data_IF_827937690875
#
_entry.id   IF_827937690875
#
_cell.length_a   1.000
_cell.length_b   1.000
_cell.length_c   1.000
_cell.angle_alpha   90.00
_cell.angle_beta   90.00
_cell.angle_gamma   90.00
#
_symmetry.space_group_name_H-M   'P 1'
#
loop_
_entity.id
_entity.type
_entity.pdbx_description
1 polymer ?
#
# COMPACT_ATOMS: atom_id res chain seq x y z
N UNK A 1 -22.27 2.15 -15.85
CA UNK A 1 -21.05 1.67 -16.22
C UNK A 1 -20.54 3.09 -17.08
N UNK A 2 -19.46 3.61 -17.16
CA UNK A 2 -18.60 5.13 -17.50
C UNK A 2 -17.47 4.26 -18.19
N UNK A 3 -16.70 4.80 -18.97
CA UNK A 3 -15.20 5.22 -19.59
C UNK A 3 -14.57 4.68 -18.40
N UNK A 4 -14.43 4.64 -16.89
CA UNK A 4 -13.89 4.28 -16.42
C UNK A 4 -13.23 2.65 -16.11
N UNK A 5 -14.66 2.11 -15.79
CA UNK A 5 -14.99 0.64 -16.11
C UNK A 5 -14.62 -0.20 -16.91
N UNK A 6 -14.76 0.24 -18.05
CA UNK A 6 -14.04 0.27 -19.79
C UNK A 6 -12.82 -0.26 -19.22
N UNK A 7 -12.19 0.89 -18.85
CA UNK A 7 -10.56 0.94 -18.62
C UNK A 7 -9.97 -0.03 -17.62
N UNK A 8 -10.89 0.16 -16.37
CA UNK A 8 -10.04 -0.50 -15.32
C UNK A 8 -10.65 -2.52 -15.97
N UNK A 9 -11.37 -2.49 -16.50
CA UNK A 9 -12.06 -3.80 -16.74
C UNK A 9 -11.30 -4.31 -18.55
N UNK A 10 -10.62 -3.39 -19.16
CA UNK A 10 -9.69 -3.72 -20.00
C UNK A 10 -8.17 -4.25 -19.84
N UNK A 11 -7.87 -3.53 -18.41
CA UNK A 11 -6.66 -3.58 -18.11
C UNK A 11 -6.49 -4.79 -16.92
N UNK A 12 -7.86 -4.94 -16.80
CA UNK A 12 -7.64 -6.46 -15.50
C UNK A 12 -7.87 -7.59 -16.70
N UNK A 13 -8.78 -7.77 -17.40
CA UNK A 13 -8.85 -8.35 -18.22
C UNK A 13 -7.36 -8.61 -19.19
N UNK A 14 -6.64 -7.62 -19.34
CA UNK A 14 -5.12 -7.96 -19.99
C UNK A 14 -4.47 -8.69 -19.04
N UNK A 15 -4.54 -8.62 -17.52
CA UNK A 15 -3.74 -9.47 -16.72
C UNK A 15 -4.59 -10.79 -16.42
N UNK A 16 -5.25 -10.75 -16.60
CA UNK A 16 -6.25 -12.61 -16.35
C UNK A 16 -5.33 -13.36 -17.80
N UNK A 17 -5.85 -12.49 -18.86
CA UNK A 17 -5.37 -13.33 -20.46
C UNK A 17 -3.76 -13.60 -19.82
N UNK A 18 -3.48 -12.45 -19.77
CA UNK A 18 -1.54 -12.92 -19.77
C UNK A 18 -1.09 -13.71 -18.53
N UNK A 19 -1.70 -13.83 -17.59
CA UNK A 19 -1.62 -14.47 -16.65
C UNK A 19 -1.86 -16.07 -17.05
N UNK A 20 -3.03 -15.86 -17.72
CA UNK A 20 -3.61 -17.73 -18.44
C UNK A 20 -2.10 -18.42 -19.56
N UNK A 21 -2.30 -16.87 -20.62
CA UNK A 21 -1.15 -17.25 -21.75
C UNK A 21 0.14 -17.61 -21.18
N UNK A 22 0.74 -17.15 -19.63
CA UNK A 22 2.39 -17.51 -19.15
C UNK A 22 1.94 -18.77 -18.33
N UNK A 23 0.81 -18.95 -18.13
CA UNK A 23 0.55 -20.05 -16.99
C UNK A 23 0.99 -20.02 -15.33
N UNK A 24 0.63 -20.53 -14.16
CA UNK A 24 0.95 -20.36 -13.34
C UNK A 24 2.33 -20.87 -12.85
N UNK A 25 3.41 -21.99 -13.53
CA UNK A 25 4.44 -22.32 -13.24
C UNK A 25 5.52 -20.98 -13.57
N UNK A 26 5.08 -20.66 -14.63
CA UNK A 26 5.94 -19.44 -15.33
C UNK A 26 6.03 -18.39 -14.51
N UNK A 27 4.61 -18.13 -14.31
CA UNK A 27 4.73 -16.89 -12.66
C UNK A 27 5.56 -16.65 -11.32
N UNK A 28 5.25 -18.29 -11.07
CA UNK A 28 5.94 -18.41 -10.07
C UNK A 28 7.17 -18.38 -9.80
N UNK A 29 8.09 -19.01 -10.94
CA UNK A 29 9.19 -18.89 -11.31
C UNK A 29 9.62 -17.74 -11.60
N UNK A 30 9.07 -17.03 -11.97
CA UNK A 30 9.95 -15.05 -12.38
C UNK A 30 9.24 -14.76 -11.31
N UNK A 31 8.42 -14.89 -10.11
CA UNK A 31 8.43 -14.25 -8.84
C UNK A 31 9.70 -15.04 -8.19
N UNK A 32 9.95 -16.01 -7.42
CA UNK A 32 11.02 -16.84 -7.04
C UNK A 32 12.23 -15.92 -8.03
N UNK A 33 12.53 -15.96 -9.12
CA UNK A 33 13.84 -15.64 -9.60
C UNK A 33 14.02 -14.22 -9.26
N UNK A 34 13.21 -13.51 -9.62
CA UNK A 34 13.18 -11.85 -9.02
C UNK A 34 13.54 -11.90 -7.71
N UNK A 35 12.81 -12.38 -6.77
CA UNK A 35 13.39 -12.39 -5.48
C UNK A 35 14.93 -13.08 -5.21
N UNK A 36 15.22 -13.79 -5.39
CA UNK A 36 16.27 -14.26 -5.85
C UNK A 36 17.44 -13.80 -5.95
N UNK A 37 17.16 -13.16 -7.55
CA UNK A 37 17.88 -12.33 -8.41
C UNK A 37 17.77 -11.19 -7.37
N UNK A 38 17.62 -10.65 -6.48
CA UNK A 38 17.48 -9.35 -6.31
C UNK A 38 18.45 -9.65 -4.26
N UNK A 39 17.92 -11.13 -3.74
CA UNK A 39 19.10 -11.00 -3.12
C UNK A 39 20.59 -11.21 -3.40
N UNK A 40 20.30 -11.96 -4.23
CA UNK A 40 21.59 -12.29 -5.18
C UNK A 40 22.90 -10.53 -5.82
N UNK A 41 21.79 -10.12 -6.38
CA UNK A 41 22.43 -8.78 -6.51
C UNK A 41 23.01 -7.93 -5.14
N UNK A 42 21.97 -7.85 -3.98
CA UNK A 42 22.70 -7.34 -2.78
C UNK A 42 23.75 -7.81 -2.06
N UNK A 43 23.89 -8.93 -2.48
CA UNK A 43 25.18 -9.95 -1.67
C UNK A 43 26.57 -9.57 -2.81
N UNK A 44 26.04 -9.87 -3.89
CA UNK A 44 27.47 -9.75 -5.13
C UNK A 44 27.55 -8.65 -6.26
N UNK A 45 27.09 -7.42 -5.72
CA UNK A 45 26.65 -6.33 -6.62
C UNK A 45 28.56 -5.41 -6.45
N UNK A 46 29.14 -5.71 -5.39
CA UNK A 46 30.13 -4.81 -5.32
C UNK A 46 31.65 -5.56 -5.46
N UNK A 47 31.79 -6.88 -5.64
CA UNK A 47 32.45 -7.85 -6.03
C UNK A 47 32.34 -7.41 -7.74
N UNK A 48 31.30 -7.84 -8.71
CA UNK A 48 30.71 -7.58 -9.62
C UNK A 48 31.18 -6.30 -10.20
N UNK A 49 30.38 -4.84 -9.71
CA UNK A 49 31.32 -4.12 -9.95
C UNK A 49 32.52 -3.42 -9.70
N UNK A 50 33.03 -4.34 -8.94
CA UNK A 50 35.11 -3.78 -8.87
C UNK A 50 35.87 -4.41 -9.88
N UNK A 51 34.96 -5.41 -10.67
CA UNK A 51 35.57 -6.03 -11.88
C UNK A 51 35.20 -4.98 -12.54
N UNK A 52 33.89 -4.47 -12.94
CA UNK A 52 33.16 -3.42 -14.08
C UNK A 52 34.45 -2.35 -13.75
N UNK A 53 34.61 -1.99 -13.00
CA UNK A 53 35.58 -0.42 -12.60
C UNK A 53 37.09 -0.50 -13.17
N UNK A 54 37.34 -1.81 -13.08
CA UNK A 54 38.77 -2.61 -13.25
C UNK A 54 38.84 -2.58 -14.69
N UNK A 55 38.07 -2.93 -15.44
CA UNK A 55 37.64 -3.13 -16.77
C UNK A 55 37.30 -1.97 -18.08
N UNK A 56 36.66 -0.76 -17.34
CA UNK A 56 35.71 0.24 -18.29
C UNK A 56 35.91 1.46 -17.49
N UNK A 57 37.25 1.77 -16.53
CA UNK A 57 37.57 3.02 -16.07
C UNK A 57 36.65 3.85 -15.65
N UNK A 58 35.26 3.26 -14.99
CA UNK A 58 34.26 3.53 -14.32
C UNK A 58 34.09 3.83 -12.98
N UNK A 59 33.37 5.12 -12.42
CA UNK A 59 33.51 5.23 -10.47
C UNK A 59 33.36 4.12 -10.42
N UNK A 60 33.75 3.74 -9.28
CA UNK A 60 33.02 2.49 -8.27
C UNK A 60 31.77 2.25 -7.98
N UNK A 61 31.12 3.52 -7.46
CA UNK A 61 29.73 3.65 -7.27
C UNK A 61 28.89 3.39 -8.26
N UNK A 62 28.98 3.91 -9.57
CA UNK A 62 28.16 3.38 -10.76
C UNK A 62 28.83 1.92 -10.94
N UNK A 63 29.75 1.32 -11.17
CA UNK A 63 29.93 0.34 -11.86
C UNK A 63 29.37 -0.81 -10.68
N UNK A 64 29.04 -0.52 -9.29
CA UNK A 64 28.31 -1.39 -8.31
C UNK A 64 26.94 -0.93 -9.01
N UNK A 65 26.45 -0.20 -9.32
CA UNK A 65 25.10 0.08 -9.60
C UNK A 65 24.97 -1.16 -10.91
N UNK A 66 25.79 -0.74 -11.81
CA UNK A 66 25.77 -1.08 -13.14
C UNK A 66 25.57 -2.89 -12.72
N UNK A 67 26.29 -3.43 -11.97
CA UNK A 67 26.70 -4.88 -11.56
C UNK A 67 25.44 -5.65 -10.90
N UNK A 68 25.00 -4.69 -9.78
CA UNK A 68 23.46 -5.03 -9.40
C UNK A 68 22.85 -5.00 -10.88
N UNK A 69 22.82 -4.22 -11.67
CA UNK A 69 21.85 -4.51 -12.65
C UNK A 69 21.73 -5.88 -13.30
N UNK A 70 22.94 -6.17 -13.95
CA UNK A 70 23.37 -7.11 -15.04
C UNK A 70 22.90 -8.34 -13.94
N UNK A 71 22.93 -8.25 -12.75
CA UNK A 71 23.02 -9.92 -11.69
C UNK A 71 21.83 -9.90 -11.88
N UNK A 72 20.93 -8.99 -11.35
CA UNK A 72 19.25 -8.85 -11.38
C UNK A 72 18.77 -9.48 -12.71
N UNK A 73 19.18 -8.67 -13.56
CA UNK A 73 18.86 -8.67 -15.30
C UNK A 73 19.11 -10.44 -15.57
N UNK A 74 20.25 -10.67 -15.69
CA UNK A 74 20.67 -12.04 -16.01
C UNK A 74 20.12 -13.15 -15.11
N UNK A 75 19.91 -13.03 -13.72
CA UNK A 75 19.34 -14.48 -13.07
C UNK A 75 18.07 -14.23 -13.10
N UNK A 76 17.00 -13.04 -12.97
CA UNK A 76 15.76 -13.01 -13.46
C UNK A 76 15.60 -13.46 -14.93
N UNK A 77 16.42 -13.24 -15.75
CA UNK A 77 15.89 -13.52 -17.04
C UNK A 77 16.24 -15.18 -17.57
N UNK A 78 17.30 -15.52 -16.79
CA UNK A 78 17.83 -17.31 -17.03
C UNK A 78 16.73 -17.80 -16.32
N UNK A 79 16.00 -17.48 -14.79
CA UNK A 79 15.16 -18.58 -14.17
C UNK A 79 13.78 -18.02 -15.20
N UNK A 80 13.45 -17.32 -15.93
CA UNK A 80 12.06 -16.59 -16.60
C UNK A 80 12.40 -17.39 -17.95
N UNK A 81 13.93 -18.16 -18.60
CA UNK A 81 13.90 -18.69 -19.66
C UNK A 81 13.79 -20.15 -19.27
N UNK A 82 14.10 -20.61 -18.39
CA UNK A 82 13.84 -22.16 -17.57
C UNK A 82 12.25 -22.60 -17.79
N UNK A 83 11.48 -21.18 -16.59
CA UNK A 83 9.98 -21.31 -16.85
C UNK A 83 9.64 -21.38 -18.27
N UNK A 84 10.02 -20.94 -19.25
CA UNK A 84 9.27 -21.15 -20.67
C UNK A 84 9.06 -22.01 -21.48
N UNK A 85 10.47 -22.66 -21.13
CA UNK A 85 10.44 -24.32 -21.71
C UNK A 85 10.37 -24.96 -20.85
N UNK A 86 9.46 -24.76 -19.62
CA UNK A 86 8.79 -26.00 -18.80
C UNK A 86 7.09 -25.76 -19.66
N UNK A 87 7.27 -24.77 -19.48
CA UNK A 87 5.30 -24.26 -20.18
C UNK A 87 5.43 -24.84 -21.61
N UNK A 88 6.36 -24.55 -22.08
CA UNK A 88 6.17 -25.20 -23.36
C UNK A 88 6.30 -26.96 -23.50
N UNK A 89 6.81 -27.69 -22.59
CA UNK A 89 7.16 -28.66 -22.52
C UNK A 89 5.96 -29.41 -21.48
N UNK A 90 5.43 -28.51 -21.08
CA UNK A 90 4.00 -29.40 -20.68
C UNK A 90 2.64 -29.02 -21.20
N UNK A 91 2.53 -28.24 -22.39
CA UNK A 91 1.67 -28.00 -23.33
C UNK A 91 0.70 -28.16 -23.62
N UNK A 92 0.95 -29.69 -24.03
CA UNK A 92 0.12 -31.14 -24.76
C UNK A 92 -1.18 -31.41 -23.74
N UNK A 93 -0.41 -31.52 -22.30
CA UNK A 93 -1.38 -32.32 -21.27
C UNK A 93 -2.71 -31.13 -20.64
N UNK A 94 -3.42 -31.79 -20.19
CA UNK A 94 -4.50 -31.45 -19.81
C UNK A 94 -4.43 -30.96 -18.39
N UNK A 95 -2.85 -30.93 -17.42
CA UNK A 95 -2.13 -29.90 -16.70
C UNK A 95 -1.81 -28.85 -17.34
N UNK A 96 -1.71 -28.41 -18.35
CA UNK A 96 -1.89 -26.90 -19.39
C UNK A 96 -2.69 -26.32 -19.12
N UNK A 97 -4.09 -26.58 -19.32
CA UNK A 97 -5.34 -26.15 -18.61
C UNK A 97 -5.57 -25.44 -17.11
N UNK A 98 -5.26 -26.34 -16.38
CA UNK A 98 -4.79 -26.45 -14.94
C UNK A 98 -4.14 -25.08 -14.43
N UNK A 99 -2.79 -25.19 -15.21
CA UNK A 99 -1.81 -24.48 -15.18
C UNK A 99 -1.91 -23.25 -15.26
N UNK A 100 -2.59 -23.07 -16.70
CA UNK A 100 -3.60 -21.94 -17.71
C UNK A 100 -4.45 -21.19 -16.65
N UNK A 101 -5.37 -22.01 -16.20
CA UNK A 101 -6.68 -21.45 -15.06
C UNK A 101 -6.12 -21.12 -13.65
N UNK A 102 -4.76 -21.24 -12.92
CA UNK A 102 -4.44 -20.80 -12.02
C UNK A 102 -3.71 -20.01 -12.71
N UNK A 103 -2.85 -19.61 -13.42
CA UNK A 103 -2.09 -18.26 -14.21
C UNK A 103 -2.70 -17.47 -14.28
N UNK A 104 -4.31 -17.21 -14.63
CA UNK A 104 -5.32 -16.62 -15.02
C UNK A 104 -5.65 -16.29 -13.25
N UNK A 105 -6.39 -17.07 -12.43
CA UNK A 105 -6.22 -16.32 -10.56
C UNK A 105 -5.60 -15.66 -10.33
N UNK A 106 -3.60 -16.26 -10.63
CA UNK A 106 -2.92 -15.10 -10.24
C UNK A 106 -2.76 -14.03 -11.30
N UNK A 107 -3.11 -14.10 -12.31
CA UNK A 107 -3.63 -12.89 -13.26
C UNK A 107 -4.48 -11.44 -12.21
N UNK A 108 -5.11 -12.59 -12.17
CA UNK A 108 -6.73 -11.47 -11.43
C UNK A 108 -5.93 -10.80 -10.25
N UNK A 109 -5.63 -11.58 -9.36
CA UNK A 109 -5.20 -11.15 -7.89
C UNK A 109 -3.96 -9.97 -8.39
N UNK A 110 -2.94 -10.20 -9.21
CA UNK A 110 -2.17 -9.35 -9.16
C UNK A 110 -2.80 -7.89 -10.37
N UNK A 111 -3.94 -8.16 -11.21
CA UNK A 111 -4.93 -6.99 -11.76
C UNK A 111 -5.14 -6.23 -10.33
N UNK A 112 -5.86 -7.15 -9.19
CA UNK A 112 -6.85 -6.58 -8.48
C UNK A 112 -5.33 -5.50 -7.21
N UNK A 113 -4.56 -5.97 -6.90
CA UNK A 113 -3.52 -5.54 -6.59
C UNK A 113 -3.17 -3.93 -6.97
N UNK A 114 -2.27 -4.22 -8.37
CA UNK A 114 -2.18 -3.26 -8.95
C UNK A 114 -2.93 -2.24 -9.40
N UNK A 115 -4.63 -2.33 -9.61
CA UNK A 115 -5.38 -1.33 -9.76
C UNK A 115 -6.08 -0.71 -8.76
N UNK A 116 -5.97 -1.58 -7.27
CA UNK A 116 -6.10 -0.94 -6.27
C UNK A 116 -5.27 0.47 -5.69
N UNK A 117 -3.98 -0.44 -5.89
CA UNK A 117 -2.95 0.54 -5.59
C UNK A 117 -3.33 1.94 -6.30
N UNK A 118 -3.38 1.68 -7.94
CA UNK A 118 -3.74 2.66 -9.04
C UNK A 118 -4.81 3.93 -8.71
N UNK A 119 -5.73 3.68 -7.95
CA UNK A 119 -7.11 4.09 -7.38
C UNK A 119 -6.63 4.79 -6.53
N UNK A 120 -5.82 3.94 -5.61
CA UNK A 120 -5.29 5.00 -4.26
C UNK A 120 -5.49 5.87 -4.21
N UNK A 121 -3.83 6.28 -5.84
CA UNK A 121 -2.79 7.17 -6.03
C UNK A 121 -3.95 8.21 -6.44
N UNK A 122 -5.11 7.66 -7.41
CA UNK A 122 -5.53 8.68 -8.50
C UNK A 122 -6.54 9.03 -7.50
N UNK A 123 -7.17 8.71 -6.42
CA UNK A 123 -7.85 9.35 -5.49
C UNK A 123 -7.41 9.99 -4.48
N UNK A 124 -5.68 9.82 -4.22
CA UNK A 124 -4.90 10.79 -3.36
C UNK A 124 -4.71 12.19 -4.23
N UNK A 125 -4.84 12.53 -5.47
CA UNK A 125 -4.63 13.32 -6.50
C UNK A 125 -5.43 14.34 -6.46
N UNK A 126 -5.64 15.57 -6.24
CA UNK A 126 -6.50 16.49 -6.30
C UNK A 126 -7.22 16.59 -7.82
N UNK A 127 -7.29 15.67 -8.59
CA UNK A 127 -7.48 15.84 -10.07
C UNK A 127 -9.30 15.80 -10.63
N UNK A 128 -9.69 17.09 -10.25
CA UNK A 128 -11.21 17.11 -10.54
C UNK A 128 -11.84 16.29 -11.52
N UNK A 129 -10.98 16.19 -12.68
CA UNK A 129 -11.63 15.81 -13.87
C UNK A 129 -12.17 14.31 -13.97
N UNK A 130 -11.07 13.67 -13.21
CA UNK A 130 -11.48 12.17 -12.95
C UNK A 130 -12.20 11.41 -11.81
N UNK A 131 -12.09 12.44 -10.60
CA UNK A 131 -12.98 12.33 -9.14
C UNK A 131 -14.60 11.83 -10.02
N UNK A 132 -14.98 12.52 -10.38
CA UNK A 132 -16.22 12.00 -10.66
C UNK A 132 -16.63 11.00 -11.40
N UNK A 133 -15.81 10.78 -11.99
CA UNK A 133 -16.10 9.38 -13.28
C UNK A 133 -15.54 8.38 -12.05
N UNK A 134 -14.72 8.50 -11.34
CA UNK A 134 -14.18 7.48 -10.37
C UNK A 134 -15.36 6.86 -9.40
N UNK A 135 -16.08 7.74 -8.91
CA UNK A 135 -16.89 7.56 -7.79
C UNK A 135 -18.13 7.14 -8.07
N UNK A 136 -18.62 7.43 -9.57
CA UNK A 136 -19.98 6.68 -10.23
C UNK A 136 -19.74 5.51 -10.33
N UNK A 137 -18.13 4.83 -10.88
CA UNK A 137 -17.86 3.77 -11.38
C UNK A 137 -18.31 2.78 -10.41
N UNK A 138 -19.17 1.67 -11.01
CA UNK A 138 -19.45 0.49 -10.34
C UNK A 138 -18.11 -0.41 -10.03
N UNK A 139 -17.38 -0.84 -11.45
CA UNK A 139 -16.09 -1.71 -10.79
C UNK A 139 -15.25 -1.25 -9.98
N UNK A 140 -14.71 0.18 -10.02
CA UNK A 140 -13.59 1.10 -9.47
C UNK A 140 -14.27 0.83 -7.72
N UNK A 141 -15.79 0.94 -7.60
CA UNK A 141 -16.16 0.79 -6.35
C UNK A 141 -16.21 -0.36 -5.71
N UNK A 142 -16.54 -1.50 -6.73
CA UNK A 142 -16.50 -2.84 -6.33
C UNK A 142 -14.79 -3.54 -5.90
N UNK A 143 -13.90 -2.99 -6.81
CA UNK A 143 -12.40 -3.61 -6.65
C UNK A 143 -12.47 -2.79 -5.24
N UNK A 144 -12.74 -1.61 -4.64
CA UNK A 144 -12.35 -0.50 -3.40
C UNK A 144 -12.47 -1.78 -2.34
N UNK A 145 -14.39 -1.88 -2.70
CA UNK A 145 -14.19 -3.17 -1.42
C UNK A 145 -13.04 -3.81 -0.92
N UNK A 146 -12.54 -4.17 -1.80
CA UNK A 146 -11.16 -5.29 -1.40
C UNK A 146 -9.61 -4.24 -0.59
N UNK A 147 -9.80 -3.41 -0.77
CA UNK A 147 -9.40 -2.55 -0.30
C UNK A 147 -8.60 -2.33 1.08
N UNK A 148 -10.03 -2.48 2.20
CA UNK A 148 -9.78 -3.00 3.63
C UNK A 148 -8.57 -4.16 3.72
N UNK A 149 -8.58 -5.11 3.03
CA UNK A 149 -7.90 -6.64 2.90
C UNK A 149 -6.41 -6.20 2.34
N UNK A 150 -5.88 -5.48 1.48
CA UNK A 150 -4.52 -4.69 1.26
C UNK A 150 -4.12 -4.00 1.97
N UNK A 151 -5.37 -2.99 3.47
CA UNK A 151 -4.45 -2.60 4.22
C UNK A 151 -4.11 -3.17 5.53
N UNK A 152 -5.17 -4.63 5.46
CA UNK A 152 -4.96 -5.75 6.56
C UNK A 152 -3.52 -6.04 6.67
N UNK A 153 -3.20 -6.67 4.93
CA UNK A 153 -2.62 -7.52 4.83
C UNK A 153 -1.06 -6.95 4.84
N UNK A 154 -1.03 -5.35 4.56
CA UNK A 154 0.27 -4.36 4.50
C UNK A 154 0.41 -4.42 6.55
N UNK A 155 -0.09 -4.15 6.81
CA UNK A 155 -0.48 -4.37 8.34
C UNK A 155 0.17 -5.86 9.04
N UNK A 156 0.10 -6.71 8.72
CA UNK A 156 0.74 -7.98 8.94
C UNK A 156 1.76 -8.21 8.70
N UNK A 157 2.56 -7.70 7.24
CA UNK A 157 3.50 -8.14 6.13
C UNK A 157 4.77 -7.32 6.95
N UNK A 158 4.34 -5.68 7.14
CA UNK A 158 5.26 -4.59 7.23
C UNK A 158 6.00 -5.05 8.07
N UNK A 159 6.82 -4.71 8.79
CA UNK A 159 8.24 -4.35 10.18
C UNK A 159 6.80 -2.73 10.82
N UNK A 160 6.88 -2.63 11.86
CA UNK A 160 6.70 -1.41 12.13
C UNK A 160 7.31 -0.26 11.93
N UNK A 161 8.54 0.07 11.80
CA UNK A 161 9.40 0.71 11.49
C UNK A 161 9.25 0.86 9.93
N UNK A 162 8.45 0.82 9.16
CA UNK A 162 8.25 0.75 7.60
C UNK A 162 6.80 1.43 7.62
N UNK A 163 6.50 2.79 7.50
CA UNK A 163 5.91 3.55 7.16
C UNK A 163 4.51 3.08 6.54
N UNK A 164 3.49 3.37 6.74
CA UNK A 164 2.53 2.96 6.14
C UNK A 164 1.61 3.84 4.83
N UNK A 165 1.35 3.70 3.66
CA UNK A 165 0.73 4.22 2.84
C UNK A 165 -0.69 3.91 2.89
N UNK A 166 -0.99 5.36 3.33
CA UNK A 166 -2.61 5.47 3.73
C UNK A 166 -3.54 6.79 2.82
N UNK A 167 -4.54 6.56 2.25
CA UNK A 167 -4.87 7.95 1.21
C UNK A 167 -6.21 8.57 2.41
N UNK A 168 -5.63 9.79 2.47
CA UNK A 168 -5.78 10.28 3.81
C UNK A 168 -6.80 11.70 2.63
N UNK A 169 -8.21 12.44 3.11
CA UNK A 169 -8.22 13.81 2.04
C UNK A 169 -7.05 14.96 1.67
N UNK A 170 -6.12 15.11 2.80
CA UNK A 170 -4.96 15.56 2.50
C UNK A 170 -3.90 15.30 1.59
N UNK A 171 -4.22 14.05 1.07
CA UNK A 171 -3.39 13.58 0.44
C UNK A 171 -2.87 12.13 0.45
N UNK A 172 -1.68 11.45 0.21
CA UNK A 172 -1.05 10.58 0.22
C UNK A 172 -0.25 10.60 1.92
N UNK A 173 -0.41 9.99 3.03
CA UNK A 173 -0.01 10.24 4.19
C UNK A 173 0.74 8.89 4.28
N UNK A 174 2.47 9.02 4.76
CA UNK A 174 3.14 7.96 5.48
C UNK A 174 2.29 7.77 6.66
N UNK A 175 1.88 6.82 7.52
CA UNK A 175 1.69 7.04 9.09
C UNK A 175 2.52 5.84 9.94
N UNK A 176 3.45 6.09 10.58
CA UNK A 176 3.80 5.72 11.75
C UNK A 176 3.38 4.75 12.43
N UNK A 177 2.09 4.47 12.68
CA UNK A 177 1.33 3.62 13.49
C UNK A 177 0.88 2.35 12.84
N UNK A 178 0.39 1.76 13.68
CA UNK A 178 -0.28 0.33 13.33
C UNK A 178 -1.72 0.78 14.34
N UNK A 179 -3.13 0.51 13.36
CA UNK A 179 -4.26 1.04 13.42
C UNK A 179 -4.76 0.42 14.29
N UNK A 180 -4.41 -1.18 14.88
CA UNK A 180 -4.58 -1.74 15.79
C UNK A 180 -4.26 -0.90 17.22
N UNK A 181 -3.01 0.18 16.93
CA UNK A 181 -3.01 0.63 18.36
C UNK A 181 -4.11 1.81 18.64
N UNK A 182 -4.76 1.98 18.13
CA UNK A 182 -5.62 3.34 17.84
C UNK A 182 -7.24 2.79 18.90
N UNK A 183 -7.13 1.63 19.37
CA UNK A 183 -7.69 0.89 20.09
C UNK A 183 -7.20 1.13 21.76
N UNK A 184 -8.14 1.67 22.41
CA UNK A 184 -7.54 2.26 24.09
C UNK A 184 -6.99 3.47 23.46
N UNK A 185 -6.60 4.45 22.43
CA UNK A 185 -6.44 5.63 22.59
C UNK A 185 -7.01 6.58 23.09
N UNK A 186 -6.40 7.79 23.57
CA UNK A 186 -6.49 8.86 24.71
C UNK A 186 -7.13 9.64 23.48
N UNK A 187 -8.48 9.39 23.86
CA UNK A 187 -9.02 10.96 22.84
C UNK A 187 -9.06 12.74 23.20
N UNK A 188 -7.90 13.92 22.45
CA UNK A 188 -7.81 14.40 22.82
C UNK A 188 -8.59 15.48 23.38
N UNK A 189 -9.78 15.66 23.22
CA UNK A 189 -11.35 16.47 23.69
C UNK A 189 -11.45 16.32 25.23
N UNK A 190 -11.44 14.64 25.32
CA UNK A 190 -11.97 14.58 27.21
C UNK A 190 -11.20 13.50 27.53
N UNK A 191 -10.30 12.88 27.25
CA UNK A 191 -9.30 12.07 27.96
C UNK A 191 -9.70 11.34 27.95
N UNK A 192 -10.45 10.02 27.30
CA UNK A 192 -11.63 8.70 27.33
C UNK A 192 -10.63 8.44 26.86
N UNK A 193 -10.39 6.72 26.73
CA UNK A 193 -10.27 5.72 25.72
C UNK A 193 -11.28 5.63 24.50
N UNK A 194 -10.75 5.72 23.59
CA UNK A 194 -11.55 5.58 21.97
C UNK A 194 -11.77 3.79 21.96
N UNK A 195 -12.87 3.27 21.27
CA UNK A 195 -12.46 2.51 20.36
C UNK A 195 -12.41 2.08 18.99
N UNK A 196 -11.20 1.52 18.56
CA UNK A 196 -11.49 1.21 16.72
C UNK A 196 -12.28 0.04 16.15
N UNK A 197 -12.76 1.03 15.21
CA UNK A 197 -14.09 0.07 14.70
C UNK A 197 -13.55 -0.35 13.62
N UNK A 198 -12.42 -0.36 13.26
CA UNK A 198 -11.87 -0.89 11.86
C UNK A 198 -12.27 0.18 10.76
N UNK A 199 -11.82 -0.38 9.83
CA UNK A 199 -11.62 0.41 8.39
C UNK A 199 -12.90 0.70 7.83
N UNK A 200 -13.63 1.90 8.00
CA UNK A 200 -15.32 1.97 7.73
C UNK A 200 -15.24 3.00 6.49
N UNK A 201 -15.91 3.00 5.40
CA UNK A 201 -15.99 3.37 4.18
C UNK A 201 -16.28 4.52 4.50
N UNK A 202 -15.88 5.64 3.34
CA UNK A 202 -16.62 6.74 3.47
C UNK A 202 -16.00 7.26 1.62
N UNK A 203 -16.73 7.99 1.41
CA UNK A 203 -17.29 7.99 -0.16
C UNK A 203 -16.41 7.10 -1.22
N UNK A 204 -15.64 6.84 -1.54
CA UNK A 204 -15.07 5.62 -2.73
C UNK A 204 -13.93 4.90 -1.38
N UNK A 205 -13.25 5.25 -0.79
CA UNK A 205 -11.96 4.22 0.07
C UNK A 205 -12.64 4.14 1.51
N UNK A 206 -11.88 3.35 2.16
CA UNK A 206 -11.77 3.12 3.27
C UNK A 206 -11.00 3.51 4.35
N UNK A 207 -11.21 4.38 5.68
CA UNK A 207 -10.43 4.74 6.70
C UNK A 207 -10.38 3.83 8.10
N UNK A 208 -9.23 4.09 8.74
CA UNK A 208 -9.35 3.70 10.54
C UNK A 208 -10.45 4.54 10.61
N UNK A 209 -11.64 4.32 11.99
CA UNK A 209 -12.25 5.07 12.17
C UNK A 209 -12.42 4.57 13.66
N UNK A 210 -12.06 5.78 14.59
CA UNK A 210 -12.10 5.51 16.23
C UNK A 210 -13.34 6.31 16.79
N UNK A 211 -13.70 6.19 17.74
CA UNK A 211 -15.01 6.13 18.24
C UNK A 211 -15.07 6.22 19.70
N UNK A 212 -15.47 7.67 20.21
CA UNK A 212 -15.16 7.95 21.50
C UNK A 212 -16.88 7.73 22.76
N UNK A 213 -16.56 6.80 23.49
CA UNK A 213 -17.34 6.75 23.96
C UNK A 213 -17.99 7.59 24.93
N UNK A 214 -17.37 8.49 25.56
CA UNK A 214 -17.58 9.80 26.39
C UNK A 214 -18.13 10.89 25.72
N UNK A 215 -17.60 11.38 24.59
CA UNK A 215 -18.12 13.00 23.99
C UNK A 215 -17.85 12.21 22.10
N UNK A 216 -18.79 11.23 21.83
CA UNK A 216 -19.54 10.89 20.58
C UNK A 216 -18.56 11.52 19.55
N UNK A 217 -17.77 11.66 19.24
CA UNK A 217 -16.71 11.92 18.36
C UNK A 217 -15.68 10.61 18.09
N UNK A 218 -15.86 10.53 16.35
CA UNK A 218 -15.20 9.59 15.75
C UNK A 218 -14.24 10.85 14.56
N UNK A 219 -13.25 9.58 14.63
CA UNK A 219 -11.91 10.39 14.15
C UNK A 219 -11.11 8.83 13.84
N UNK A 220 -10.02 9.40 12.93
CA UNK A 220 -9.18 8.05 12.03
C UNK A 220 -7.97 7.85 12.89
N UNK A 221 -7.58 8.35 14.64
CA UNK A 221 -6.70 8.72 15.16
C UNK A 221 -6.42 9.77 15.10
N UNK A 222 -6.64 10.87 13.97
CA UNK A 222 -6.59 12.20 14.18
C UNK A 222 -6.63 13.71 15.75
N UNK A 223 -7.74 12.35 16.39
CA UNK A 223 -8.56 13.27 18.00
C UNK A 223 -7.80 12.17 18.75
N UNK A 224 -7.00 11.64 18.54
CA UNK A 224 -6.24 10.54 20.20
C UNK A 224 -4.69 11.44 20.19
N UNK A 225 -4.13 11.45 21.43
CA UNK A 225 -3.11 11.81 21.43
C UNK A 225 -2.10 10.56 20.95
N UNK A 226 -2.47 9.49 21.10
CA UNK A 226 -1.64 8.50 20.33
C UNK A 226 -0.88 8.52 18.44
N UNK A 227 -2.54 8.69 18.14
CA UNK A 227 -2.81 8.95 16.63
C UNK A 227 -2.29 9.67 16.31
N UNK A 228 -2.30 11.01 17.01
CA UNK A 228 -1.55 12.54 16.44
C UNK A 228 -0.08 12.13 16.49
N UNK A 229 0.52 11.39 17.18
CA UNK A 229 1.87 11.39 17.23
C UNK A 229 2.24 10.57 16.05
N UNK A 230 1.36 9.22 16.10
CA UNK A 230 1.85 8.50 15.00
C UNK A 230 1.10 8.86 13.05
N UNK A 231 0.67 9.97 13.44
CA UNK A 231 0.14 10.17 12.14
C UNK A 231 1.12 11.43 11.53
N UNK A 232 1.39 13.03 12.62
CA UNK A 232 2.09 13.87 12.01
C UNK A 232 3.36 14.17 12.90
N UNK A 233 3.94 12.68 14.02
CA UNK A 233 5.66 13.00 14.72
C UNK A 233 5.59 13.82 15.39
N UNK A 234 4.20 14.71 15.96
CA UNK A 234 3.94 15.85 16.63
C UNK A 234 3.87 15.87 17.65
N UNK A 235 3.53 16.43 18.80
CA UNK A 235 2.19 16.55 19.73
C UNK A 235 1.62 17.44 19.50
N UNK A 236 0.31 16.98 19.62
CA UNK A 236 -1.08 18.27 19.04
C UNK A 236 -0.68 19.42 19.95
N UNK A 237 -0.17 19.48 21.27
CA UNK A 237 -0.02 21.23 21.96
C UNK A 237 0.89 21.75 21.27
N UNK A 238 2.09 21.03 20.58
CA UNK A 238 3.13 21.73 19.64
C UNK A 238 2.36 22.24 18.79
N UNK A 239 1.46 21.74 18.19
CA UNK A 239 1.16 22.08 17.16
C UNK A 239 -0.15 22.91 16.60
N UNK A 240 -0.91 22.88 17.62
CA UNK A 240 -2.37 23.39 17.55
C UNK A 240 -2.28 24.23 18.69
N UNK A 241 -0.93 24.47 19.74
CA UNK A 241 -1.46 25.12 21.03
C UNK A 241 -2.47 25.10 21.76
N UNK A 242 -2.72 25.92 22.70
CA UNK A 242 -3.53 25.90 24.14
C UNK A 242 -5.00 26.28 23.16
N UNK A 243 -5.07 26.85 22.06
CA UNK A 243 -6.31 27.56 21.56
C UNK A 243 -6.62 27.23 19.87
N UNK A 244 -5.52 26.41 19.52
CA UNK A 244 -5.84 25.65 18.29
C UNK A 244 -7.01 24.51 18.58
N UNK A 245 -8.06 24.71 17.58
CA UNK A 245 -8.86 24.19 17.24
C UNK A 245 -8.39 23.15 16.00
N UNK A 246 -8.84 21.35 16.36
CA UNK A 246 -8.98 20.87 14.98
C UNK A 246 -10.10 20.15 15.10
N UNK A 247 -10.49 19.55 13.91
CA UNK A 247 -11.05 18.37 13.81
C UNK A 247 -10.65 17.27 12.87
N UNK A 248 -11.50 16.52 12.59
CA UNK A 248 -10.97 15.25 11.50
C UNK A 248 -11.23 16.12 10.56
N UNK A 249 -10.39 16.04 9.37
CA UNK A 249 -11.08 15.46 7.88
C UNK A 249 -11.82 14.67 7.69
N UNK A 250 -11.47 13.55 7.64
CA UNK A 250 -12.20 11.94 6.93
C UNK A 250 -13.56 11.85 7.69
N UNK A 251 -13.23 11.91 8.99
CA UNK A 251 -14.76 11.82 10.05
C UNK A 251 -14.71 13.66 10.66
N UNK A 252 -15.81 14.34 9.90
CA UNK A 252 -16.17 15.78 10.43
C UNK A 252 -16.68 15.69 11.47
N UNK A 253 -16.84 16.27 13.02
CA UNK A 253 -17.82 16.75 13.71
C UNK A 253 -18.39 17.57 14.04
N UNK A 254 -20.02 17.73 14.53
CA UNK A 254 -20.64 19.04 14.54
C UNK A 254 -19.71 20.34 15.04
N UNK A 255 -19.08 19.99 16.25
CA UNK A 255 -17.89 21.38 16.50
C UNK A 255 -16.56 20.72 16.59
N UNK A 256 -15.59 21.89 16.44
CA UNK A 256 -13.78 21.54 16.40
C UNK A 256 -13.38 21.58 17.75
N UNK A 257 -12.60 21.11 18.27
CA UNK A 257 -12.38 21.00 19.67
C UNK A 257 -10.55 21.51 19.84
N UNK A 258 -10.44 21.21 20.71
CA UNK A 258 -9.22 22.11 21.33
C UNK A 258 -8.58 20.49 22.42
N UNK A 259 -7.14 20.88 22.47
CA UNK A 259 -6.54 19.46 23.25
C UNK A 259 -6.70 20.13 24.63
N UNK A 260 -7.49 18.64 25.41
CA UNK A 260 -7.33 18.80 26.83
C UNK A 260 -6.68 17.28 27.39
N UNK A 261 -6.43 17.99 28.85
CA UNK A 261 -5.56 16.83 29.54
C UNK A 261 -4.03 16.81 29.15
N UNK A 262 -3.57 15.52 30.07
CA UNK A 262 -2.06 15.18 30.29
C UNK A 262 -2.10 14.39 28.72
N UNK A 263 -1.32 14.75 27.81
CA UNK A 263 -0.55 13.73 26.70
C UNK A 263 -0.11 12.56 27.24
N UNK A 264 -0.30 11.51 27.18
CA UNK A 264 0.39 9.77 27.57
C UNK A 264 0.99 9.80 27.23
N UNK A 265 1.90 10.25 25.77
CA UNK A 265 2.46 9.89 25.17
C UNK A 265 3.89 10.60 25.56
N UNK A 266 3.80 11.90 25.35
CA UNK A 266 5.27 12.55 26.00
C UNK A 266 5.07 13.53 27.20
N UNK A 267 4.04 13.41 28.05
CA UNK A 267 3.44 14.05 29.72
C UNK A 267 3.20 15.28 29.65
N UNK A 268 3.59 16.28 27.98
CA UNK A 268 3.16 17.60 27.55
C UNK A 268 2.03 17.98 27.89
N UNK A 269 1.60 18.69 29.01
CA UNK A 269 0.48 19.66 29.18
C UNK A 269 0.67 20.96 28.65
N UNK A 270 -0.51 21.79 28.83
CA UNK A 270 -0.62 22.75 28.48
C UNK A 270 0.70 23.89 28.79
#
# INVERSE_FOLDING_TARGET
>A
MNWVDWVIGGVFFWFIFRGYCKGFVQQFFDLLGSVFALILGFYFFSKVGSYIAANVHLSVPLANMIGFVLIVVGISGTVGFIGRYWHEATKNEPVALLDGALGAILGAFKAAVVLIMILLIVIALPWNFIRPSLEVSSFAGDLMRLAPYFYLLQDHSLPPEIPRLIVSPEGLQLRGIKEQNLEGATCIACGAKVRYLGFVKEGLSYYPQTYCPKCHRVSDGCLTFEGYHGIYGVCPYERLGTMGLIDCKVWPNLEPTTVKGKCPVCGRTQ
#
